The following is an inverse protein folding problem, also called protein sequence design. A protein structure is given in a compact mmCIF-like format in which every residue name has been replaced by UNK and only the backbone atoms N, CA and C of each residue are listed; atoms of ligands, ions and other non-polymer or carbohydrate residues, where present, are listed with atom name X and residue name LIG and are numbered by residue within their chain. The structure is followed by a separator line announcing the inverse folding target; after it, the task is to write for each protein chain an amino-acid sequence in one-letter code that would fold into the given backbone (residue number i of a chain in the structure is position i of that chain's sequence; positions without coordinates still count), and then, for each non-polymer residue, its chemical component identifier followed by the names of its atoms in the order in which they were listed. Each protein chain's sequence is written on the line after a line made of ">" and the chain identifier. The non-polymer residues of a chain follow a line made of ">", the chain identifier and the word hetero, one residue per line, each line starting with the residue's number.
data_IF_371277883380
#
_entry.id   IF_371277883380
#
_cell.length_a   1.000
_cell.length_b   1.000
_cell.length_c   1.000
_cell.angle_alpha   90.00
_cell.angle_beta   90.00
_cell.angle_gamma   90.00
#
_symmetry.space_group_name_H-M   'P 1'
#
loop_
_entity.id
_entity.type
_entity.pdbx_description
1 polymer ?
#
# COMPACT_ATOMS: atom_id res chain seq x y z
N UNK A 1 14.39 7.51 -5.62
CA UNK A 1 13.26 8.48 -5.04
C UNK A 1 13.43 9.43 -6.62
N UNK A 2 11.93 9.80 -7.36
CA UNK A 2 11.49 10.17 -7.97
C UNK A 2 10.61 11.12 -8.10
N UNK A 3 11.03 12.73 -7.56
CA UNK A 3 10.38 13.33 -7.63
C UNK A 3 10.44 14.67 -8.93
N UNK A 4 9.28 14.52 -9.66
CA UNK A 4 8.95 14.67 -10.69
C UNK A 4 7.84 14.44 -11.69
N UNK A 5 5.90 14.37 -10.93
CA UNK A 5 5.03 14.48 -11.46
C UNK A 5 4.74 16.10 -11.00
N UNK A 6 4.17 16.43 -11.91
CA UNK A 6 3.43 17.84 -12.19
C UNK A 6 2.03 17.31 -10.59
N UNK A 7 2.22 18.57 -9.88
CA UNK A 7 1.46 18.46 -8.73
C UNK A 7 -0.45 18.62 -8.84
N UNK A 8 -0.86 18.73 -10.32
CA UNK A 8 -2.00 19.52 -10.78
C UNK A 8 -2.73 17.95 -10.77
N UNK A 9 -2.42 16.74 -10.54
CA UNK A 9 -3.09 15.95 -11.06
C UNK A 9 -2.54 14.62 -9.38
N UNK A 10 -3.81 13.98 -9.03
CA UNK A 10 -3.49 12.62 -8.19
C UNK A 10 -3.49 11.83 -8.67
N UNK A 11 -2.22 10.95 -8.43
CA UNK A 11 -1.60 9.87 -9.27
C UNK A 11 -1.93 8.83 -8.72
N UNK A 12 -2.40 8.30 -7.27
CA UNK A 12 -2.88 6.94 -6.84
C UNK A 12 -3.65 7.77 -5.57
N UNK A 13 -4.86 7.06 -5.73
CA UNK A 13 -5.73 6.84 -4.54
C UNK A 13 -5.44 5.49 -3.69
N UNK A 14 -5.21 5.64 -2.16
CA UNK A 14 -5.21 4.63 -1.43
C UNK A 14 -6.73 4.70 -0.80
N UNK A 15 -7.03 3.50 -0.75
CA UNK A 15 -8.70 2.90 0.28
C UNK A 15 -8.23 1.73 1.62
N UNK A 16 -8.25 2.43 2.53
CA UNK A 16 -7.87 1.61 3.59
C UNK A 16 -9.23 1.25 4.38
N UNK A 17 -9.11 0.04 4.17
CA UNK A 17 -10.27 -1.02 4.93
C UNK A 17 -9.81 -2.01 5.99
N UNK A 18 -10.88 -1.19 7.23
CA UNK A 18 -10.23 -2.16 8.41
C UNK A 18 -11.66 -3.44 8.57
N UNK A 19 -10.99 -4.31 8.59
CA UNK A 19 -10.97 -5.92 8.77
C UNK A 19 -11.49 -6.03 10.19
N UNK A 20 -12.59 -5.45 10.71
CA UNK A 20 -13.01 -5.68 11.81
C UNK A 20 -14.36 -5.82 12.26
N UNK A 21 -15.25 -6.23 12.81
CA UNK A 21 -16.15 -6.26 13.11
C UNK A 21 -16.75 -4.94 13.74
N UNK A 22 -18.17 -4.57 13.24
CA UNK A 22 -18.71 -2.73 13.66
C UNK A 22 -18.54 -3.35 15.25
N UNK A 23 -17.72 -2.26 16.09
CA UNK A 23 -17.93 -2.03 17.39
C UNK A 23 -18.81 -0.88 17.88
N UNK A 24 -19.60 -1.16 18.57
CA UNK A 24 -21.01 -0.19 19.03
C UNK A 24 -21.78 0.76 18.01
N UNK A 25 -22.67 -0.06 17.68
CA UNK A 25 -23.80 0.41 16.44
C UNK A 25 -23.42 1.21 15.23
N UNK A 26 -22.12 1.54 15.53
CA UNK A 26 -21.37 2.30 13.94
C UNK A 26 -21.59 1.39 12.70
N UNK A 27 -22.68 1.91 12.34
CA UNK A 27 -23.13 1.62 10.49
C UNK A 27 -21.79 1.89 10.00
N UNK A 28 -21.28 0.85 8.88
CA UNK A 28 -19.94 0.69 7.88
C UNK A 28 -20.05 2.01 6.97
N UNK A 29 -19.29 2.67 6.75
CA UNK A 29 -19.72 3.88 5.64
C UNK A 29 -20.35 3.40 4.30
N UNK A 30 -21.75 4.26 4.31
CA UNK A 30 -21.73 4.02 3.22
C UNK A 30 -21.37 4.42 1.97
N UNK A 31 -21.56 3.42 0.41
CA UNK A 31 -20.93 3.81 -1.22
C UNK A 31 -21.17 5.30 -1.04
N UNK A 32 -22.53 5.82 -0.23
CA UNK A 32 -23.05 6.85 -1.17
C UNK A 32 -22.12 8.14 -0.30
N UNK A 33 -21.97 7.95 1.31
CA UNK A 33 -21.05 8.79 1.47
C UNK A 33 -19.69 8.91 1.09
N UNK A 34 -18.97 7.66 0.98
CA UNK A 34 -17.68 7.58 0.35
C UNK A 34 -17.60 8.47 -1.11
N UNK A 35 -18.77 8.25 -2.40
CA UNK A 35 -19.12 8.63 -3.35
C UNK A 35 -18.68 10.40 -3.25
N UNK A 36 -19.81 10.82 -1.99
CA UNK A 36 -19.36 12.26 -1.60
C UNK A 36 -18.25 12.83 -0.99
N UNK A 37 -17.20 12.23 -0.46
CA UNK A 37 -16.18 12.37 -0.30
C UNK A 37 -15.51 12.86 -1.19
N UNK A 38 -15.30 11.67 -2.34
CA UNK A 38 -14.46 12.07 -3.68
C UNK A 38 -14.69 13.25 -4.60
N UNK A 39 -16.35 13.38 -4.73
CA UNK A 39 -16.80 14.78 -5.07
C UNK A 39 -16.38 15.61 -4.76
N UNK A 40 -16.07 16.10 -2.94
CA UNK A 40 -15.28 17.25 -2.33
C UNK A 40 -14.08 17.00 -2.55
N UNK A 41 -12.91 15.98 -2.96
CA UNK A 41 -11.83 16.09 -3.11
C UNK A 41 -11.89 16.43 -5.05
N UNK A 42 -12.59 15.87 -5.55
CA UNK A 42 -12.15 16.69 -6.81
C UNK A 42 -12.71 17.83 -7.27
N UNK A 43 -12.92 18.40 -6.39
CA UNK A 43 -13.21 20.15 -6.35
C UNK A 43 -12.22 20.89 -5.81
N UNK A 44 -11.20 20.21 -5.51
CA UNK A 44 -10.15 20.58 -4.62
C UNK A 44 -8.79 20.31 -5.81
N UNK A 45 -8.92 18.93 -6.03
CA UNK A 45 -7.77 18.58 -6.88
C UNK A 45 -8.51 17.76 -7.87
N UNK A 46 -7.67 17.92 -8.99
CA UNK A 46 -8.83 16.93 -10.10
C UNK A 46 -7.70 15.20 -9.78
N UNK A 47 -9.16 14.54 -9.89
CA UNK A 47 -8.88 13.09 -9.87
C UNK A 47 -8.78 12.46 -11.07
N UNK A 48 -7.56 12.39 -11.67
CA UNK A 48 -7.32 11.59 -12.64
C UNK A 48 -7.92 9.99 -12.53
N UNK A 49 -9.00 9.77 -13.60
CA UNK A 49 -9.74 8.73 -13.66
C UNK A 49 -8.70 7.50 -13.98
N UNK A 50 -7.56 7.59 -14.65
CA UNK A 50 -6.35 6.49 -14.46
C UNK A 50 -5.70 6.69 -13.34
N UNK A 51 -6.21 6.81 -12.27
CA UNK A 51 -5.03 7.32 -10.94
C UNK A 51 -5.50 6.12 -10.51
N UNK A 52 -4.02 5.28 -10.62
CA UNK A 52 -3.91 4.22 -9.42
C UNK A 52 -4.89 3.70 -8.04
N UNK A 53 -5.87 2.97 -8.07
CA UNK A 53 -6.26 2.46 -6.87
C UNK A 53 -5.55 1.62 -5.71
N UNK A 54 -5.08 1.92 -4.52
CA UNK A 54 -4.51 0.57 -4.00
C UNK A 54 -6.15 0.73 -2.86
N UNK A 55 -5.63 -0.91 -2.71
CA UNK A 55 -6.05 -1.01 -1.15
C UNK A 55 -5.64 -1.40 0.17
N UNK A 56 -5.58 -1.21 1.48
CA UNK A 56 -4.93 -1.17 2.52
C UNK A 56 -5.77 -1.91 3.16
N UNK A 57 -5.57 -3.15 3.88
CA UNK A 57 -6.41 -4.55 4.80
C UNK A 57 -5.40 -4.21 5.77
N UNK A 58 -6.42 -3.82 6.89
CA UNK A 58 -5.96 -3.30 8.57
C UNK A 58 -6.73 -4.75 9.23
N UNK A 59 -5.74 -5.93 9.51
CA UNK A 59 -6.77 -6.92 10.43
C UNK A 59 -6.24 -6.77 12.29
N UNK A 60 -6.82 -7.16 13.27
CA UNK A 60 -6.45 -7.22 14.36
C UNK A 60 -5.11 -8.03 14.31
N UNK A 61 -3.90 -7.33 14.97
CA UNK A 61 -2.85 -8.82 15.46
C UNK A 61 -2.09 -8.97 13.59
N UNK A 62 -2.35 -8.15 12.67
CA UNK A 62 -1.99 -9.03 11.23
C UNK A 62 -0.79 -7.37 10.89
N UNK A 63 0.00 -7.65 9.79
CA UNK A 63 0.37 -6.23 9.17
C UNK A 63 -0.27 -5.80 8.31
N UNK A 64 -0.78 -4.75 8.41
CA UNK A 64 -0.98 -3.72 6.76
C UNK A 64 -1.04 -4.56 5.39
N UNK A 65 -1.43 -4.93 4.88
CA UNK A 65 -1.74 -5.82 3.97
C UNK A 65 -1.81 -4.96 2.77
N UNK A 66 -1.47 -4.35 1.64
CA UNK A 66 -1.49 -3.36 0.54
C UNK A 66 -1.66 -4.62 -0.41
N UNK A 67 -2.68 -4.28 -1.26
CA UNK A 67 -3.50 -5.08 -2.44
C UNK A 67 -3.82 -4.63 -3.69
N UNK A 68 -3.17 -3.92 -5.16
CA UNK A 68 -3.77 -3.56 -6.37
C UNK A 68 -5.42 -4.55 -6.49
N UNK A 69 -5.89 -3.32 -7.72
CA UNK A 69 -7.07 -3.96 -8.44
C UNK A 69 -6.49 -4.86 -8.96
N UNK A 70 -7.12 -6.53 -9.29
CA UNK A 70 -6.47 -7.00 -10.30
C UNK A 70 -7.84 -7.19 -11.26
N UNK A 71 -9.26 -7.04 -10.78
CA UNK A 71 -9.87 -6.82 -11.60
C UNK A 71 -11.32 -5.80 -10.82
N UNK A 72 -12.61 -5.50 -11.27
CA UNK A 72 -13.45 -4.78 -11.09
C UNK A 72 -14.55 -5.22 -11.78
N UNK A 73 -15.69 -6.03 -11.12
CA UNK A 73 -17.01 -6.58 -11.58
C UNK A 73 -18.11 -5.79 -11.13
N UNK A 74 -19.24 -5.46 -11.75
CA UNK A 74 -20.53 -4.43 -11.49
C UNK A 74 -21.49 -5.63 -11.33
N UNK A 75 -22.15 -5.73 -10.57
CA UNK A 75 -23.13 -7.19 -10.05
C UNK A 75 -23.99 -6.36 -9.66
N UNK A 76 -25.10 -6.67 -10.46
CA UNK A 76 -26.43 -5.82 -9.90
C UNK A 76 -26.21 -4.22 -8.94
N UNK A 77 -26.35 -4.62 -7.73
CA UNK A 77 -26.30 -3.55 -6.82
C UNK A 77 -24.87 -3.30 -6.21
N UNK A 78 -23.93 -4.34 -6.48
CA UNK A 78 -22.73 -4.17 -5.76
C UNK A 78 -21.43 -4.09 -6.91
N UNK A 79 -20.56 -3.61 -6.68
CA UNK A 79 -18.80 -3.48 -6.89
C UNK A 79 -18.36 -4.64 -6.30
N UNK A 80 -17.75 -5.50 -7.33
CA UNK A 80 -16.66 -6.18 -6.72
C UNK A 80 -15.03 -6.53 -7.20
N UNK A 81 -14.65 -6.04 -6.38
CA UNK A 81 -13.16 -5.69 -6.22
C UNK A 81 -12.29 -7.43 -6.37
N UNK A 82 -11.91 -7.61 -7.32
CA UNK A 82 -10.71 -8.63 -7.17
C UNK A 82 -9.13 -7.79 -6.65
N UNK A 83 -8.34 -8.57 -5.57
CA UNK A 83 -7.80 -7.94 -5.03
C UNK A 83 -6.40 -8.92 -5.60
N UNK A 84 -5.05 -8.14 -5.90
CA UNK A 84 -3.88 -8.92 -6.53
C UNK A 84 -3.33 -8.14 -5.29
N UNK A 85 -2.46 -9.41 -4.61
CA UNK A 85 -1.32 -9.10 -3.28
C UNK A 85 -0.05 -8.74 -4.15
N UNK A 86 -0.11 -7.26 -3.49
CA UNK A 86 1.35 -6.24 -4.13
C UNK A 86 2.11 -6.77 -2.57
N UNK A 87 3.41 -6.95 -3.21
CA UNK A 87 4.67 -7.23 -2.67
C UNK A 87 4.52 -5.67 -1.93
N UNK A 88 4.75 -5.94 -0.35
CA UNK A 88 4.70 -4.71 0.11
C UNK A 88 5.98 -4.81 0.78
N UNK A 89 6.93 -4.53 0.17
CA UNK A 89 8.55 -4.01 1.07
C UNK A 89 8.19 -3.43 2.37
N UNK A 90 8.60 -4.41 3.05
CA UNK A 90 8.34 -3.69 4.75
C UNK A 90 9.91 -3.23 4.26
N UNK A 91 9.79 -2.04 4.96
CA UNK A 91 10.75 -1.07 5.33
C UNK A 91 11.98 -1.50 6.35
N UNK A 92 11.52 -1.99 7.29
CA UNK A 92 12.71 -2.60 8.37
C UNK A 92 13.05 -3.85 7.82
N UNK A 93 12.43 -5.16 7.37
CA UNK A 93 13.11 -5.98 7.05
C UNK A 93 13.80 -5.92 5.67
N UNK A 94 13.61 -5.23 4.90
CA UNK A 94 14.59 -4.55 3.73
C UNK A 94 15.92 -4.06 4.23
N UNK A 95 16.05 -3.14 5.14
CA UNK A 95 16.80 -2.91 6.03
C UNK A 95 17.72 -3.91 6.62
N UNK A 96 17.18 -4.60 7.00
CA UNK A 96 17.53 -6.31 7.86
C UNK A 96 18.38 -6.99 6.66
N UNK A 97 17.79 -6.97 5.88
CA UNK A 97 18.56 -7.56 4.28
C UNK A 97 19.30 -6.89 3.48
N UNK A 98 19.36 -6.08 3.25
CA UNK A 98 20.39 -4.75 2.81
C UNK A 98 21.74 -5.14 4.07
N UNK A 99 21.71 -5.23 5.29
CA UNK A 99 22.44 -4.91 6.59
C UNK A 99 23.30 -6.24 5.98
N UNK A 100 22.30 -7.81 6.30
CA UNK A 100 22.85 -9.27 6.30
C UNK A 100 23.33 -9.19 4.72
N UNK A 101 23.26 -8.85 3.93
CA UNK A 101 23.85 -9.03 2.74
C UNK A 101 25.36 -7.84 2.28
N UNK A 102 25.25 -6.70 3.22
CA UNK A 102 26.55 -5.95 3.48
C UNK A 102 27.26 -7.08 4.43
N UNK A 103 26.98 -7.40 5.42
CA UNK A 103 27.55 -8.29 6.10
C UNK A 103 28.64 -9.66 5.45
N UNK A 104 28.24 -10.43 4.41
CA UNK A 104 28.61 -11.18 3.63
C UNK A 104 30.05 -10.93 3.28
N UNK A 105 29.71 -9.00 2.93
CA UNK A 105 31.21 -8.67 1.87
C UNK A 105 32.45 -8.61 3.16
N UNK A 106 32.35 -8.89 4.37
CA UNK A 106 33.28 -8.83 5.64
C UNK A 106 33.33 -9.97 5.93
N UNK A 107 33.24 -10.92 5.52
CA UNK A 107 34.16 -12.14 6.31
C UNK A 107 35.63 -11.88 6.19
N UNK A 108 36.30 -11.67 7.63
CA UNK A 108 37.40 -11.65 7.51
C UNK A 108 38.09 -13.07 7.05
N UNK A 109 38.93 -12.15 5.84
CA UNK A 109 39.57 -13.65 5.81
C UNK A 109 40.79 -14.11 6.64
N UNK A 110 41.37 -14.98 6.95
CA UNK A 110 41.98 -15.84 8.25
C UNK A 110 43.07 -16.22 6.94
N UNK A 111 43.54 -14.88 6.19
CA UNK A 111 45.01 -15.62 5.68
C UNK A 111 46.38 -14.74 6.23
N UNK A 112 46.78 -16.31 6.88
CA UNK A 112 48.42 -16.34 7.57
C UNK A 112 49.57 -15.53 6.96
N UNK A 113 49.93 -14.72 6.86
CA UNK A 113 50.82 -14.39 6.04
C UNK A 113 51.67 -12.82 6.65
N UNK A 114 52.27 -13.22 7.79
CA UNK A 114 53.52 -12.37 8.68
C UNK A 114 53.61 -10.91 7.34
N UNK A 115 53.90 -9.69 8.53
CA UNK A 115 54.33 -8.51 8.03
C UNK A 115 56.42 -8.79 8.38
N UNK A 116 57.34 -8.65 7.52
CA UNK A 116 58.59 -7.88 7.02
C UNK A 116 58.91 -8.38 5.61
#
# INVERSE_FOLDING_TARGET
>A
MVWGGNPDAWQETVLQVEDIPAKDDRSAMTAGKFRSILAQVDKKVRLDHDARLTIEIGRPGEAMQVFDIANLSIENDRAVLSLGVRAAICKPRHRAEQTAAAASCCAPSSKAGGCC
#
